data_IF_863812131400
#
_entry.id   IF_863812131400
#
_cell.length_a   1.000
_cell.length_b   1.000
_cell.length_c   1.000
_cell.angle_alpha   90.00
_cell.angle_beta   90.00
_cell.angle_gamma   90.00
#
_symmetry.space_group_name_H-M   'P 1'
#
loop_
_entity.id
_entity.type
_entity.pdbx_description
1 polymer ?
#
# COMPACT_ATOMS: atom_id res chain seq x y z
N UNK A 1 -8.79 -7.43 -4.34
CA UNK A 1 -9.42 -6.39 -3.69
C UNK A 1 -10.95 -7.07 -3.29
N UNK A 2 -12.01 -7.04 -4.44
CA UNK A 2 -12.96 -8.05 -3.80
C UNK A 2 -13.57 -8.95 -3.13
N UNK A 3 -12.21 -10.16 -3.09
CA UNK A 3 -12.30 -11.04 -2.73
C UNK A 3 -11.92 -10.94 -1.33
N UNK A 4 -11.41 -10.36 -0.73
CA UNK A 4 -11.31 -9.72 0.85
C UNK A 4 -12.21 -8.88 1.24
N UNK A 5 -13.13 -8.57 0.45
CA UNK A 5 -14.36 -8.09 0.51
C UNK A 5 -15.20 -8.82 1.52
N UNK A 6 -15.03 -9.85 1.19
CA UNK A 6 -16.06 -11.25 1.23
C UNK A 6 -15.53 -12.15 2.07
N UNK A 7 -15.49 -11.95 3.17
CA UNK A 7 -14.51 -12.45 4.36
C UNK A 7 -15.39 -14.12 4.78
N UNK A 8 -16.45 -13.73 4.74
CA UNK A 8 -17.07 -14.62 5.46
C UNK A 8 -17.24 -15.86 4.68
N UNK A 9 -17.04 -15.81 3.74
CA UNK A 9 -17.48 -17.06 2.94
C UNK A 9 -15.96 -17.35 1.72
N UNK A 10 -14.99 -17.24 2.48
CA UNK A 10 -13.84 -17.36 1.95
C UNK A 10 -13.18 -17.94 2.67
N UNK A 11 -12.35 -19.28 2.35
CA UNK A 11 -11.34 -19.92 3.29
C UNK A 11 -9.67 -18.69 3.15
N UNK A 12 -9.20 -19.86 4.25
CA UNK A 12 -8.29 -19.28 5.01
C UNK A 12 -7.11 -19.57 3.88
N UNK A 13 -7.58 -20.88 3.08
CA UNK A 13 -6.14 -20.73 1.88
C UNK A 13 -6.42 -19.91 0.60
N UNK A 14 -7.96 -19.57 0.13
CA UNK A 14 -8.09 -18.33 -0.23
C UNK A 14 -7.79 -17.35 -0.25
N UNK A 15 -7.63 -16.90 1.31
CA UNK A 15 -7.25 -15.03 1.80
C UNK A 15 -5.58 -15.23 1.71
N UNK A 16 -5.08 -16.25 2.28
CA UNK A 16 -3.52 -15.90 1.78
C UNK A 16 -3.15 -16.12 0.99
N UNK A 17 -3.76 -16.81 -0.06
CA UNK A 17 -3.18 -17.06 -1.98
C UNK A 17 -3.59 -15.25 -1.96
N UNK A 18 -4.70 -14.47 -2.20
CA UNK A 18 -5.18 -12.90 -2.17
C UNK A 18 -3.62 -12.33 -1.05
N UNK A 19 -3.58 -12.43 -0.34
CA UNK A 19 -2.63 -11.79 0.52
C UNK A 19 -1.19 -11.90 0.03
N UNK A 20 -0.57 -13.05 -0.68
CA UNK A 20 0.44 -13.56 -1.05
C UNK A 20 0.52 -12.42 -2.14
N UNK A 21 -0.45 -12.79 -3.59
CA UNK A 21 -0.19 -11.96 -4.65
C UNK A 21 -0.04 -10.64 -4.35
N UNK A 22 -0.71 -9.75 -3.15
CA UNK A 22 -0.47 -8.71 -3.01
C UNK A 22 0.66 -8.13 -2.29
N UNK A 23 1.07 -8.90 -1.76
CA UNK A 23 3.01 -9.06 -1.07
C UNK A 23 3.40 -8.98 -2.88
N UNK A 24 3.11 -9.97 -3.57
CA UNK A 24 4.20 -9.92 -4.62
C UNK A 24 4.33 -8.78 -5.73
N UNK A 25 3.12 -8.22 -5.73
CA UNK A 25 2.39 -7.13 -6.70
C UNK A 25 3.12 -5.73 -5.94
N UNK A 26 3.15 -5.54 -4.71
CA UNK A 26 3.48 -4.52 -4.06
C UNK A 26 5.02 -4.54 -3.82
N UNK A 27 5.75 -5.81 -3.46
CA UNK A 27 7.03 -5.38 -3.58
C UNK A 27 7.32 -4.67 -4.70
N UNK A 28 7.58 -4.22 -5.94
CA UNK A 28 7.62 -3.76 -6.76
C UNK A 28 7.23 -1.87 -6.66
N UNK A 29 8.36 -1.16 -6.78
CA UNK A 29 8.40 0.23 -6.00
C UNK A 29 7.50 1.35 -7.37
N UNK A 30 7.35 0.71 -8.07
CA UNK A 30 6.26 0.82 -9.17
C UNK A 30 4.89 0.82 -8.71
N UNK A 31 4.42 -0.44 -8.58
CA UNK A 31 3.14 -0.85 -8.37
C UNK A 31 2.97 0.14 -7.26
N UNK A 32 3.11 0.35 -5.91
CA UNK A 32 3.28 0.80 -4.92
C UNK A 32 2.81 2.66 -5.17
N UNK A 33 3.61 2.98 -6.13
CA UNK A 33 3.68 4.30 -6.90
C UNK A 33 2.06 4.13 -7.20
N UNK A 34 1.81 3.43 -8.54
CA UNK A 34 0.96 3.50 -9.40
C UNK A 34 -0.84 2.98 -8.20
N UNK A 35 -0.59 2.56 -7.10
CA UNK A 35 -1.33 2.22 -6.03
C UNK A 35 -1.56 3.55 -5.28
N UNK A 36 -0.93 4.51 -4.83
CA UNK A 36 -0.54 5.76 -4.21
C UNK A 36 -0.84 6.99 -5.37
N UNK A 37 -1.02 6.86 -6.65
CA UNK A 37 -1.96 7.46 -7.44
C UNK A 37 -3.67 7.95 -7.07
N UNK A 38 -3.62 6.99 -6.93
CA UNK A 38 -4.89 6.72 -6.65
C UNK A 38 -5.43 6.26 -4.98
N UNK A 39 -6.40 7.85 -4.56
CA UNK A 39 -5.37 8.03 -2.56
C UNK A 39 -6.54 7.23 -2.18
N UNK A 40 -8.11 6.67 -2.98
CA UNK A 40 -9.08 6.44 -2.46
C UNK A 40 -8.84 4.97 -2.12
N UNK A 41 -8.08 4.66 -3.59
CA UNK A 41 -7.71 3.03 -3.46
C UNK A 41 -6.76 2.61 -2.72
N UNK A 42 -5.85 3.39 -2.19
CA UNK A 42 -4.85 3.32 -1.20
C UNK A 42 -5.87 3.31 -0.10
N UNK A 43 -6.82 3.74 0.10
CA UNK A 43 -7.23 3.99 1.69
C UNK A 43 -8.51 2.78 1.71
N UNK A 44 -9.16 2.28 0.74
CA UNK A 44 -9.66 0.98 0.52
C UNK A 44 -8.74 -0.41 1.34
N UNK A 45 -7.86 -0.10 0.16
CA UNK A 45 -7.28 -1.25 0.37
C UNK A 45 -6.43 -1.40 2.33
N UNK A 46 -6.05 -0.02 2.97
CA UNK A 46 -5.73 -0.56 4.34
C UNK A 46 -6.84 -0.74 4.86
N UNK A 47 -7.98 -0.55 4.48
CA UNK A 47 -9.61 -0.56 5.34
C UNK A 47 -9.90 -2.24 5.91
N UNK A 48 -9.58 -2.88 4.00
CA UNK A 48 -9.90 -3.94 3.96
C UNK A 48 -8.80 -4.55 4.81
N UNK A 49 -7.27 -4.46 4.59
CA UNK A 49 -6.45 -5.35 5.55
C UNK A 49 -6.16 -5.13 7.15
N UNK A 50 -6.99 -4.06 7.48
CA UNK A 50 -7.24 -3.48 9.19
C UNK A 50 -8.26 -4.68 9.47
N UNK A 51 -9.60 -4.60 8.47
CA UNK A 51 -11.01 -5.51 8.62
C UNK A 51 -10.06 -7.67 8.72
N UNK A 52 -8.87 -7.35 7.49
CA UNK A 52 -8.18 -9.26 7.52
C UNK A 52 -7.64 -9.29 8.91
N UNK A 53 -6.99 -8.06 9.22
CA UNK A 53 -5.83 -8.32 10.95
C UNK A 53 -6.56 -8.36 11.93
N UNK A 54 -7.80 -7.94 11.69
CA UNK A 54 -8.76 -8.10 13.33
C UNK A 54 -9.90 -9.64 13.17
N UNK A 55 -9.84 -10.20 11.90
CA UNK A 55 -10.83 -10.77 12.00
C UNK A 55 -10.47 -12.29 11.66
N UNK A 56 -9.34 -12.78 10.94
CA UNK A 56 -8.46 -13.70 10.41
C UNK A 56 -7.84 -14.37 12.01
N UNK A 57 -8.32 -15.72 11.44
CA UNK A 57 -7.62 -16.71 12.93
C UNK A 57 -6.29 -17.68 12.42
N UNK A 58 -5.79 -17.65 10.87
CA UNK A 58 -4.36 -18.21 10.81
C UNK A 58 -3.53 -16.93 10.75
N UNK A 59 -2.75 -17.59 11.48
CA UNK A 59 -1.69 -17.31 11.78
C UNK A 59 -0.54 -16.49 10.63
N UNK A 60 -0.72 -17.46 9.81
CA UNK A 60 -0.11 -16.57 8.68
C UNK A 60 -0.77 -15.85 7.44
N UNK A 61 -2.52 -15.71 7.51
CA UNK A 61 -3.25 -14.38 7.54
C UNK A 61 -2.86 -13.35 7.95
N UNK A 62 -2.65 -13.18 9.02
CA UNK A 62 -2.32 -11.80 10.08
C UNK A 62 -1.05 -11.64 9.49
N UNK A 63 0.31 -12.35 9.25
CA UNK A 63 1.62 -11.73 8.88
C UNK A 63 1.70 -11.18 7.82
N UNK A 64 0.93 -11.73 6.51
CA UNK A 64 0.58 -11.52 5.41
C UNK A 64 0.20 -10.26 5.21
N UNK A 65 -0.96 -9.93 5.60
CA UNK A 65 -1.89 -8.84 6.22
C UNK A 65 -0.94 -7.83 6.71
N UNK A 66 0.27 -7.77 7.73
CA UNK A 66 0.44 -7.15 8.14
C UNK A 66 1.83 -6.17 7.02
N UNK A 67 2.33 -7.58 6.12
CA UNK A 67 3.59 -7.27 5.42
C UNK A 67 3.12 -6.77 4.32
N UNK A 68 1.41 -7.07 3.64
CA UNK A 68 1.23 -5.83 2.48
C UNK A 68 0.56 -4.64 3.04
N UNK A 69 0.57 -3.67 4.73
CA UNK A 69 0.13 -2.76 5.16
C UNK A 69 1.86 -2.16 5.06
N UNK A 70 2.84 -2.85 5.73
CA UNK A 70 4.49 -2.37 5.40
C UNK A 70 4.29 -1.64 4.09
N UNK A 71 4.06 -2.29 3.25
CA UNK A 71 4.59 -2.18 1.74
C UNK A 71 3.45 -0.94 1.38
N UNK A 72 2.43 -0.84 1.84
CA UNK A 72 1.22 0.54 1.44
C UNK A 72 2.07 1.45 1.95
N UNK A 73 2.41 1.71 3.22
CA UNK A 73 3.51 2.48 4.01
C UNK A 73 4.42 2.78 3.54
N UNK A 74 5.14 2.03 2.94
CA UNK A 74 6.47 2.28 2.14
C UNK A 74 6.26 3.14 1.10
N UNK A 75 5.48 2.72 0.56
CA UNK A 75 5.28 3.59 -0.82
C UNK A 75 4.97 5.20 -0.47
N UNK A 76 3.92 4.96 0.51
CA UNK A 76 3.37 6.21 1.31
C UNK A 76 4.73 7.35 1.50
N UNK A 77 5.64 6.53 2.62
CA UNK A 77 7.29 7.39 2.46
C UNK A 77 7.42 8.05 1.58
N UNK A 78 8.03 7.22 0.44
CA UNK A 78 8.83 7.07 -0.53
C UNK A 78 7.64 8.19 -1.48
N UNK A 79 6.85 8.23 -2.26
CA UNK A 79 6.18 9.98 -2.44
C UNK A 79 5.99 10.63 -1.48
N UNK A 80 5.86 10.68 -0.36
CA UNK A 80 6.24 12.10 0.41
C UNK A 80 7.54 12.81 0.10
N UNK A 81 8.81 11.46 0.42
CA UNK A 81 10.24 11.91 -0.11
C UNK A 81 10.40 12.60 -1.56
N UNK A 82 9.68 11.72 -2.15
CA UNK A 82 9.75 12.27 -3.83
C UNK A 82 8.85 13.86 -3.76
N UNK A 83 8.02 14.27 -3.39
CA UNK A 83 7.48 15.42 -2.72
C UNK A 83 8.22 16.53 -2.42
N UNK A 84 9.11 15.95 -1.50
CA UNK A 84 9.70 16.91 -0.44
C UNK A 84 10.77 17.05 -1.11
N UNK A 85 11.21 16.60 -2.18
CA UNK A 85 12.99 16.62 -3.07
C UNK A 85 12.16 17.58 -4.16
N UNK A 86 10.99 17.57 -4.81
CA UNK A 86 10.62 18.18 -5.56
C UNK A 86 10.33 19.79 -5.15
N UNK A 87 9.81 19.92 -4.24
CA UNK A 87 9.71 20.88 -3.55
C UNK A 87 11.25 21.66 -3.46
N UNK A 88 11.66 21.37 -3.24
CA UNK A 88 13.04 21.70 -2.34
C UNK A 88 13.72 22.04 -3.97
N UNK A 89 13.77 21.28 -4.93
CA UNK A 89 14.73 21.32 -6.36
C UNK A 89 13.87 22.77 -7.18
N UNK A 90 12.07 22.31 -6.93
CA UNK A 90 11.34 23.92 -7.40
C UNK A 90 11.88 25.05 -6.93
N UNK A 91 11.72 25.33 -5.31
CA UNK A 91 12.20 26.28 -4.88
C UNK A 91 13.91 26.79 -5.09
N UNK A 92 15.10 26.43 -5.20
CA UNK A 92 16.38 26.67 -5.84
C UNK A 92 16.31 26.91 -7.26
N UNK A 93 15.34 26.42 -8.00
CA UNK A 93 15.05 27.27 -9.79
C UNK A 93 14.71 28.49 -9.83
N UNK A 94 13.69 28.48 -8.53
CA UNK A 94 13.04 29.88 -8.52
C UNK A 94 14.01 31.49 -7.77
N UNK A 95 14.95 30.70 -7.01
CA UNK A 95 16.14 31.73 -6.39
C UNK A 95 16.78 32.24 -7.40
N UNK A 96 17.59 31.05 -8.09
CA UNK A 96 18.48 31.33 -9.85
C UNK A 96 17.84 32.00 -10.40
N UNK A 97 16.44 31.86 -10.99
CA UNK A 97 15.76 33.11 -11.91
C UNK A 97 15.69 34.04 -11.61
N UNK A 98 15.99 34.73 -9.94
CA UNK A 98 15.88 35.87 -9.70
C UNK A 98 16.97 36.59 -9.19
N UNK A 99 17.90 35.93 -9.40
CA UNK A 99 19.46 36.64 -9.64
C UNK A 99 20.07 36.97 -10.82
#
# INVERSE_FOLDING_TARGET
MEALCAQRDMSDNDTVSVLLALVTLLDAQENRARLLKDRALAIELCQILHRTGLTQESIEALLLTADVLQLVIEGAKEQLHANMQAKIKGSIKLTKLLS
#
